data_IF_282969706149
#
_entry.id   IF_282969706149
#
_cell.length_a   1.000
_cell.length_b   1.000
_cell.length_c   1.000
_cell.angle_alpha   90.00
_cell.angle_beta   90.00
_cell.angle_gamma   90.00
#
_symmetry.space_group_name_H-M   'P 1'
#
loop_
_entity.id
_entity.type
_entity.pdbx_description
1 polymer ?
#
# COMPACT_ATOMS: atom_id res chain seq x y z
N UNK A 1 -24.74 0.17 -3.98
CA UNK A 1 -24.01 1.19 -4.91
C UNK A 1 -23.53 2.15 -3.88
N UNK A 2 -22.46 2.00 -3.24
CA UNK A 2 -21.71 2.65 -1.93
C UNK A 2 -21.65 4.12 -1.80
N UNK A 3 -22.11 5.02 -1.08
CA UNK A 3 -22.55 6.57 -0.93
C UNK A 3 -20.63 7.05 -0.96
N UNK A 4 -20.48 6.10 -0.50
CA UNK A 4 -18.83 6.57 0.09
C UNK A 4 -17.91 7.29 -0.91
N UNK A 5 -17.82 6.84 -2.25
CA UNK A 5 -17.16 7.41 -3.36
C UNK A 5 -17.48 8.87 -3.84
N UNK A 6 -18.23 9.44 -3.51
CA UNK A 6 -18.39 11.00 -4.42
C UNK A 6 -17.34 11.89 -3.95
N UNK A 7 -16.54 11.29 -2.46
CA UNK A 7 -15.64 12.68 -2.25
C UNK A 7 -14.33 12.37 -1.90
N UNK A 8 -14.21 11.02 -1.82
CA UNK A 8 -12.02 10.57 -1.77
C UNK A 8 -11.92 10.98 -3.05
N UNK A 9 -11.08 11.94 -3.59
CA UNK A 9 -10.61 12.08 -4.50
C UNK A 9 -8.84 11.81 -4.37
N UNK A 10 -8.91 10.37 -4.32
CA UNK A 10 -7.88 9.38 -4.83
C UNK A 10 -6.39 10.06 -4.95
N UNK A 11 -6.00 10.32 -6.27
CA UNK A 11 -5.39 11.39 -6.82
C UNK A 11 -5.03 12.71 -5.76
N UNK A 12 -5.67 13.12 -5.21
CA UNK A 12 -5.48 14.69 -4.93
C UNK A 12 -5.22 13.86 -3.27
N UNK A 13 -5.50 12.92 -2.47
CA UNK A 13 -5.34 12.35 -1.61
C UNK A 13 -3.72 12.16 -1.08
N UNK A 14 -3.86 11.25 -1.85
CA UNK A 14 -2.33 10.75 -2.53
C UNK A 14 -1.21 11.70 -3.04
N UNK A 15 -1.25 12.53 -3.51
CA UNK A 15 -0.79 13.38 -3.70
C UNK A 15 -0.16 14.65 -2.78
N UNK A 16 -1.53 14.91 -2.07
CA UNK A 16 -1.06 15.75 -0.61
C UNK A 16 0.00 14.60 0.78
N UNK A 17 -0.38 13.64 1.03
CA UNK A 17 -0.11 12.65 1.27
C UNK A 17 1.81 12.78 1.31
N UNK A 18 1.89 11.96 -0.19
CA UNK A 18 3.22 12.50 -1.01
C UNK A 18 3.96 13.79 -0.81
N UNK A 19 2.75 15.21 -0.80
CA UNK A 19 3.43 16.48 -0.54
C UNK A 19 3.92 16.87 0.83
N UNK A 20 2.76 16.31 1.98
CA UNK A 20 3.33 16.49 3.40
C UNK A 20 4.07 15.12 4.17
N UNK A 21 5.04 13.86 3.49
CA UNK A 21 6.28 13.18 3.93
C UNK A 21 6.96 13.12 3.41
N UNK A 22 8.38 12.71 4.24
CA UNK A 22 9.67 12.26 3.63
C UNK A 22 9.41 10.97 3.17
N UNK A 23 10.33 10.60 2.28
CA UNK A 23 10.14 9.16 1.74
C UNK A 23 10.37 8.11 2.48
N UNK A 24 11.01 7.70 3.84
CA UNK A 24 11.28 7.07 4.70
C UNK A 24 9.43 6.86 5.73
N UNK A 25 9.12 8.48 5.42
CA UNK A 25 7.14 7.75 5.95
C UNK A 25 6.84 6.88 5.33
N UNK A 26 6.74 6.98 3.52
CA UNK A 26 6.19 6.83 2.73
C UNK A 26 6.38 5.26 2.69
N UNK A 27 7.80 4.53 3.30
CA UNK A 27 7.82 3.20 3.29
C UNK A 27 7.56 2.20 4.26
N UNK A 28 7.15 3.66 5.72
CA UNK A 28 6.63 2.76 6.51
C UNK A 28 5.21 2.89 6.89
N UNK A 29 4.30 3.49 6.07
CA UNK A 29 3.35 3.68 5.49
C UNK A 29 3.37 2.54 4.76
N UNK A 30 4.07 1.83 3.53
CA UNK A 30 4.01 1.04 2.90
C UNK A 30 3.69 -0.44 4.09
N UNK A 31 4.46 -0.39 5.16
CA UNK A 31 5.01 -1.67 5.99
C UNK A 31 3.49 -1.86 6.40
N UNK A 32 2.69 -0.59 6.96
CA UNK A 32 1.89 -0.68 7.48
C UNK A 32 0.80 -1.08 7.10
N UNK A 33 -0.03 -1.01 5.34
CA UNK A 33 -0.54 -1.50 4.32
C UNK A 33 -0.49 -2.93 4.50
N UNK A 34 0.90 -3.60 4.15
CA UNK A 34 1.02 -4.87 3.97
C UNK A 34 0.36 -5.09 5.59
N UNK A 35 0.96 -4.83 6.90
CA UNK A 35 0.80 -5.79 8.19
C UNK A 35 -0.86 -5.24 8.30
N UNK A 36 -1.74 -4.22 7.87
CA UNK A 36 -3.28 -4.25 7.64
C UNK A 36 -4.12 -5.69 6.51
N UNK A 37 -2.93 -5.64 5.91
CA UNK A 37 -3.57 -6.71 4.75
C UNK A 37 -2.99 -7.88 5.11
N UNK A 38 -2.26 -8.64 5.89
CA UNK A 38 -1.86 -9.24 6.44
C UNK A 38 -2.42 -9.52 7.98
N UNK A 39 -3.53 -9.29 7.98
CA UNK A 39 -4.31 -8.98 9.43
C UNK A 39 -5.26 -10.28 9.75
N UNK A 40 -5.57 -11.16 8.58
CA UNK A 40 -6.46 -12.21 8.58
C UNK A 40 -6.17 -13.71 7.76
N UNK A 41 -6.64 -14.28 6.89
CA UNK A 41 -5.97 -15.31 6.21
C UNK A 41 -4.73 -15.13 5.60
N UNK A 42 -3.89 -14.16 5.49
CA UNK A 42 -2.73 -13.33 4.88
C UNK A 42 -3.20 -12.71 3.82
N UNK A 43 -2.08 -12.00 2.56
CA UNK A 43 -2.07 -11.06 2.10
C UNK A 43 -2.28 -11.75 0.30
N UNK A 44 -3.54 -11.38 0.09
CA UNK A 44 -4.10 -11.91 -1.17
C UNK A 44 -3.21 -11.16 -2.54
N UNK A 45 -3.67 -11.74 -3.47
CA UNK A 45 -3.29 -11.41 -4.61
C UNK A 45 -3.62 -9.91 -5.29
N UNK A 46 -4.77 -9.38 -4.66
CA UNK A 46 -6.01 -8.41 -5.34
C UNK A 46 -4.87 -7.67 -4.19
N UNK A 47 -4.89 -7.78 -2.77
CA UNK A 47 -4.87 -6.38 -2.12
C UNK A 47 -2.78 -5.73 -2.41
N UNK A 48 -2.39 -7.12 -2.86
CA UNK A 48 -1.07 -6.72 -3.48
C UNK A 48 -0.63 -5.72 -4.49
N UNK A 49 -1.64 -6.07 -5.52
CA UNK A 49 -1.59 -5.14 -6.49
C UNK A 49 -2.55 -3.61 -5.85
N UNK A 50 -3.31 -3.63 -5.37
CA UNK A 50 -3.93 -2.60 -4.90
C UNK A 50 -2.46 -1.69 -3.83
N UNK A 51 -2.12 -2.54 -2.70
CA UNK A 51 -0.78 -1.54 -2.32
C UNK A 51 0.18 -1.08 -3.42
N UNK A 52 0.49 -2.32 -4.66
CA UNK A 52 0.98 -1.32 -5.59
C UNK A 52 1.11 0.03 -6.17
N UNK A 53 -0.34 -0.38 -6.70
CA UNK A 53 -1.21 0.92 -7.02
C UNK A 53 -1.07 2.12 -6.08
N UNK A 54 -0.92 2.11 -4.83
CA UNK A 54 -0.66 3.15 -3.85
C UNK A 54 0.79 3.58 -3.79
N UNK A 55 1.66 2.62 -3.64
CA UNK A 55 3.03 2.67 -4.09
C UNK A 55 3.50 3.56 -5.44
N UNK A 56 3.15 3.10 -6.31
CA UNK A 56 3.05 4.29 -7.45
C UNK A 56 3.22 5.49 -7.81
N UNK A 57 1.87 5.44 -7.06
CA UNK A 57 1.32 7.28 -6.74
C UNK A 57 2.02 7.88 -5.71
N UNK A 58 2.62 6.89 -4.73
CA UNK A 58 3.43 7.27 -3.45
C UNK A 58 5.22 7.45 -4.21
N UNK A 59 5.13 7.59 -5.37
CA UNK A 59 6.84 7.97 -5.91
C UNK A 59 7.36 6.67 -5.52
N UNK A 60 7.33 5.65 -4.68
CA UNK A 60 8.46 4.91 -4.42
C UNK A 60 8.59 3.62 -4.97
N UNK A 61 10.20 3.17 -5.24
CA UNK A 61 11.04 2.40 -6.20
C UNK A 61 10.02 1.10 -5.81
N UNK A 62 10.09 0.22 -7.22
CA UNK A 62 9.63 -1.16 -6.77
C UNK A 62 10.82 -2.34 -5.69
N UNK A 63 11.84 -1.88 -5.74
CA UNK A 63 12.80 -2.41 -4.70
C UNK A 63 12.49 -2.02 -3.63
N UNK A 64 11.61 -0.94 -3.02
CA UNK A 64 11.09 -0.68 -1.54
C UNK A 64 9.74 -1.04 -1.00
N UNK A 65 9.11 -1.72 -2.65
CA UNK A 65 7.46 -2.41 -2.66
C UNK A 65 7.81 -4.05 -2.20
N UNK A 66 8.95 -4.20 -3.14
CA UNK A 66 9.38 -5.97 -2.83
C UNK A 66 10.05 -5.89 -1.42
N UNK A 67 10.93 -4.82 -0.79
CA UNK A 67 11.07 -5.06 0.81
C UNK A 67 9.85 -4.94 1.97
N UNK A 68 9.18 -4.58 1.53
CA UNK A 68 8.01 -4.44 2.20
C UNK A 68 6.71 -5.39 2.24
N UNK A 69 6.83 -6.31 1.03
CA UNK A 69 6.27 -7.35 0.52
C UNK A 69 6.84 -8.61 1.53
N UNK A 70 8.28 -8.77 1.80
CA UNK A 70 9.07 -9.78 2.05
C UNK A 70 9.60 -9.38 3.15
N UNK A 71 8.20 -8.15 4.02
CA UNK A 71 8.55 -8.61 5.88
C UNK A 71 7.12 -9.58 6.31
N UNK A 72 6.28 -9.97 5.47
CA UNK A 72 5.07 -10.63 5.43
C UNK A 72 5.75 -12.34 5.13
N UNK A 73 5.58 -13.28 6.08
CA UNK A 73 5.92 -14.38 5.72
C UNK A 73 5.34 -15.09 4.64
N UNK A 74 6.11 -16.04 3.98
CA UNK A 74 6.13 -16.70 2.72
C UNK A 74 4.90 -17.05 2.28
N UNK A 75 4.29 -17.66 3.42
CA UNK A 75 3.26 -19.16 3.26
C UNK A 75 2.35 -18.06 3.75
N UNK A 76 1.85 -16.69 4.43
CA UNK A 76 0.91 -15.78 4.31
C UNK A 76 0.72 -14.63 3.53
N UNK A 77 1.43 -14.82 2.33
CA UNK A 77 1.18 -14.15 0.63
C UNK A 77 1.03 -14.93 -0.26
N UNK A 78 0.13 -14.31 -1.12
CA UNK A 78 -0.03 -14.67 -2.37
C UNK A 78 1.47 -14.49 -3.22
N UNK A 79 1.16 -15.45 -4.05
CA UNK A 79 2.25 -15.92 -4.64
C UNK A 79 2.47 -14.74 -6.66
#
# INVERSE_FOLDING_TARGET
>A
VSAITKGLDYYRMSRRFFESSTENERVHFMDALFAVADGDEGVSYEEIEEIRTIATVLKLHHRQFIDAKLKIPRERRAN
#
